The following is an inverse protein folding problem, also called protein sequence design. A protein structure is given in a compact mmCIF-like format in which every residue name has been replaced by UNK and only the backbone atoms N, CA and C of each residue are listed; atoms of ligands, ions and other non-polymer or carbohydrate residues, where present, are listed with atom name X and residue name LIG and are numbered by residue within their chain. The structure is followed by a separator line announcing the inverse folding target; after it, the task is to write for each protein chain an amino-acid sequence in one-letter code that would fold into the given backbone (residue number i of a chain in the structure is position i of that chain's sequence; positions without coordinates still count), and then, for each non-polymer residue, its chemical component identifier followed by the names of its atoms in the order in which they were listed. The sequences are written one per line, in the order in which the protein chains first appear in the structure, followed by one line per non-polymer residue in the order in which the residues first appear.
data_IF_911905047953
#
_entry.id   IF_911905047953
#
_cell.length_a   1.000
_cell.length_b   1.000
_cell.length_c   1.000
_cell.angle_alpha   90.00
_cell.angle_beta   90.00
_cell.angle_gamma   90.00
#
_symmetry.space_group_name_H-M   'P 1'
#
loop_
_entity.id
_entity.type
_entity.pdbx_description
1 polymer ?
#
# COMPACT_ATOMS: atom_id res chain seq x y z
N UNK A 1 13.01 57.65 -13.42
CA UNK A 1 13.87 56.17 -13.44
C UNK A 1 13.67 55.44 -11.99
N UNK A 2 13.57 55.46 -10.84
CA UNK A 2 13.35 55.06 -9.68
C UNK A 2 12.17 54.79 -9.36
N UNK A 3 11.23 54.91 -10.32
CA UNK A 3 9.88 54.33 -9.46
C UNK A 3 9.61 53.01 -11.27
N UNK A 4 10.46 53.17 -11.93
CA UNK A 4 9.80 52.35 -13.04
C UNK A 4 11.36 50.85 -12.78
N UNK A 5 12.13 50.97 -11.89
CA UNK A 5 12.87 50.31 -11.55
C UNK A 5 11.93 49.18 -9.96
N UNK A 6 11.48 50.32 -9.07
CA UNK A 6 10.71 49.66 -8.21
C UNK A 6 9.57 48.99 -8.74
N UNK A 7 8.57 49.38 -10.14
CA UNK A 7 7.45 48.60 -10.72
C UNK A 7 8.19 47.37 -11.27
N UNK A 8 9.38 47.20 -11.92
CA UNK A 8 10.18 45.93 -12.20
C UNK A 8 10.51 45.16 -11.26
N UNK A 9 11.29 45.29 -10.11
CA UNK A 9 10.85 44.93 -8.89
C UNK A 9 9.30 43.75 -8.55
N UNK A 10 8.60 44.87 -8.08
CA UNK A 10 7.15 44.21 -7.84
C UNK A 10 6.80 43.29 -8.98
N UNK A 11 7.25 43.42 -10.37
CA UNK A 11 6.56 42.74 -11.30
C UNK A 11 7.57 41.61 -11.58
N UNK A 12 8.92 41.76 -10.60
CA UNK A 12 9.38 40.30 -10.78
C UNK A 12 9.04 39.29 -9.07
N UNK A 13 8.92 40.35 -8.13
CA UNK A 13 7.97 39.34 -7.52
C UNK A 13 6.93 38.64 -7.15
N UNK A 14 5.94 39.27 -8.05
CA UNK A 14 4.67 39.10 -8.75
C UNK A 14 4.96 37.50 -9.74
N UNK A 15 6.13 37.52 -10.26
CA UNK A 15 6.42 36.34 -11.03
C UNK A 15 6.80 35.08 -10.45
N UNK A 16 8.10 35.42 -8.75
CA UNK A 16 8.17 34.13 -8.04
C UNK A 16 7.54 34.06 -6.97
N UNK A 17 5.93 34.44 -6.82
CA UNK A 17 5.16 33.97 -6.00
C UNK A 17 3.73 33.47 -6.85
N UNK A 18 4.14 33.35 -8.35
CA UNK A 18 3.00 32.40 -8.74
C UNK A 18 3.60 30.74 -9.28
N UNK A 19 4.75 30.71 -8.36
CA UNK A 19 5.01 29.06 -8.40
C UNK A 19 4.20 28.80 -7.36
N UNK A 20 3.00 28.69 -7.59
CA UNK A 20 2.37 27.91 -6.44
C UNK A 20 3.40 26.35 -6.81
N UNK A 21 3.98 25.66 -5.82
CA UNK A 21 4.02 24.25 -5.99
C UNK A 21 3.05 24.09 -5.38
N UNK A 22 2.38 23.28 -6.49
CA UNK A 22 0.78 22.34 -6.21
C UNK A 22 1.58 21.30 -5.40
N UNK A 23 0.83 20.81 -4.57
CA UNK A 23 1.74 19.64 -3.68
C UNK A 23 1.95 18.33 -5.16
N UNK A 24 2.55 17.57 -5.23
CA UNK A 24 2.78 16.71 -6.07
C UNK A 24 1.60 15.54 -5.95
N UNK A 25 1.13 15.04 -6.84
CA UNK A 25 -0.14 13.66 -6.66
C UNK A 25 0.63 12.34 -6.23
N UNK A 26 0.57 11.95 -5.67
CA UNK A 26 0.71 10.76 -4.65
C UNK A 26 -0.34 9.36 -4.91
N UNK A 27 0.11 8.23 -5.75
CA UNK A 27 -0.92 7.67 -6.31
C UNK A 27 -0.28 6.29 -5.49
N UNK A 28 -1.04 5.02 -5.26
CA UNK A 28 -0.73 3.67 -4.58
C UNK A 28 -1.70 2.90 -5.06
N UNK A 29 -1.19 1.81 -5.14
CA UNK A 29 -2.33 0.22 -5.81
C UNK A 29 -1.98 -0.48 -4.98
N UNK A 30 -3.25 -1.15 -3.99
CA UNK A 30 -3.22 -2.37 -3.44
C UNK A 30 -4.44 -3.33 -3.30
N UNK A 31 -4.04 -4.29 -3.91
CA UNK A 31 -5.38 -5.27 -4.31
C UNK A 31 -5.54 -6.38 -2.73
N UNK A 32 -4.55 -6.08 -1.82
CA UNK A 32 -5.69 -6.45 -0.58
C UNK A 32 -6.60 -5.51 0.02
N UNK A 33 -6.88 -5.63 1.55
CA UNK A 33 -7.85 -5.24 2.10
C UNK A 33 -6.94 -4.07 2.64
N UNK A 34 -6.78 -2.43 2.51
CA UNK A 34 -6.06 -1.46 2.71
C UNK A 34 -5.54 -0.84 3.53
N UNK A 35 -4.18 -1.15 4.11
CA UNK A 35 -3.94 -1.19 5.53
C UNK A 35 -4.77 0.90 5.88
N UNK A 36 -4.75 1.04 7.19
CA UNK A 36 -5.32 2.56 6.85
C UNK A 36 -3.83 3.75 6.82
N UNK A 37 -2.46 3.50 6.81
CA UNK A 37 -1.68 3.83 6.37
C UNK A 37 -1.65 4.46 4.93
N UNK A 38 -2.30 3.62 3.90
CA UNK A 38 -3.04 3.66 2.72
C UNK A 38 -3.52 5.17 2.52
N UNK A 39 -4.58 5.42 3.19
CA UNK A 39 -5.31 6.47 2.97
C UNK A 39 -4.69 7.92 3.61
N UNK A 40 -3.58 7.69 4.34
CA UNK A 40 -2.97 9.11 4.21
C UNK A 40 -1.41 9.19 3.56
N UNK A 41 -0.69 8.33 3.44
CA UNK A 41 -0.21 8.28 2.54
C UNK A 41 0.05 8.58 0.63
N UNK A 42 -1.46 8.33 0.03
CA UNK A 42 -1.65 8.60 -1.12
C UNK A 42 -2.72 9.42 -1.73
N UNK A 43 -2.80 10.28 -2.35
CA UNK A 43 -4.11 10.88 -3.05
C UNK A 43 -5.13 10.28 -3.79
N UNK A 44 -4.31 9.60 -4.68
CA UNK A 44 -5.42 8.54 -5.16
C UNK A 44 -4.86 7.34 -4.62
N UNK A 45 -5.61 6.40 -4.40
CA UNK A 45 -5.24 5.00 -4.01
C UNK A 45 -6.89 4.06 -5.11
N UNK A 46 -5.82 3.12 -5.71
CA UNK A 46 -6.29 1.96 -6.63
C UNK A 46 -6.53 0.79 -5.76
N UNK A 47 -7.73 0.59 -5.64
CA UNK A 47 -8.51 -0.88 -4.97
C UNK A 47 -9.25 -1.61 -5.81
N UNK A 48 -8.82 -3.12 -5.36
CA UNK A 48 -9.97 -3.96 -5.76
C UNK A 48 -11.00 -4.07 -5.14
N UNK A 49 -12.31 -3.90 -5.46
CA UNK A 49 -13.70 -4.02 -4.74
C UNK A 49 -14.14 -5.09 -4.77
N UNK A 50 -13.72 -6.66 -4.84
CA UNK A 50 -13.97 -7.59 -4.63
C UNK A 50 -12.90 -8.33 -3.49
N UNK A 51 -11.75 -7.35 -3.25
CA UNK A 51 -10.97 -7.67 -2.13
C UNK A 51 -11.10 -7.32 -0.62
N UNK A 52 -12.27 -6.83 -0.46
CA UNK A 52 -12.80 -6.09 0.90
C UNK A 52 -13.98 -5.17 0.82
N UNK A 53 -14.74 -5.15 1.76
CA UNK A 53 -16.10 -4.54 1.97
C UNK A 53 -15.79 -3.03 2.07
N UNK A 54 -16.09 -2.35 1.25
CA UNK A 54 -16.43 -1.03 1.33
C UNK A 54 -17.09 -0.66 2.62
N UNK A 55 -18.55 -1.26 2.93
CA UNK A 55 -19.20 -0.58 4.15
C UNK A 55 -18.09 -0.90 5.40
N UNK A 56 -17.10 -1.78 5.80
CA UNK A 56 -16.35 -1.89 6.25
C UNK A 56 -15.23 -0.74 6.80
N UNK A 57 -15.58 0.65 5.70
CA UNK A 57 -13.88 1.81 5.87
C UNK A 57 -14.96 2.63 5.63
N UNK A 58 -16.41 3.07 5.66
CA UNK A 58 -17.33 4.16 5.17
C UNK A 58 -17.18 4.87 6.44
N UNK A 59 -16.85 4.11 7.94
CA UNK A 59 -17.56 5.17 8.83
C UNK A 59 -16.38 5.29 9.55
N UNK A 60 -14.83 5.38 8.57
CA UNK A 60 -13.65 5.72 9.24
C UNK A 60 -13.58 7.03 8.88
N UNK A 61 -12.40 7.86 9.70
CA UNK A 61 -12.45 9.04 9.72
C UNK A 61 -11.89 9.49 8.54
N UNK A 62 -10.78 8.84 7.97
CA UNK A 62 -9.90 9.04 6.51
C UNK A 62 -10.82 8.43 5.20
N UNK A 63 -11.65 7.92 5.23
CA UNK A 63 -12.67 7.90 4.03
C UNK A 63 -14.10 9.10 4.17
N UNK A 64 -14.28 9.08 5.69
CA UNK A 64 -15.52 10.49 5.67
C UNK A 64 -14.59 11.87 4.91
N UNK A 65 -13.63 11.86 5.69
CA UNK A 65 -12.89 13.12 5.47
C UNK A 65 -12.02 13.10 3.78
N UNK A 66 -12.01 12.08 3.12
CA UNK A 66 -11.91 12.42 1.72
C UNK A 66 -10.60 12.03 1.62
N UNK A 67 -9.44 11.70 2.51
CA UNK A 67 -8.13 12.33 2.84
C UNK A 67 -7.43 11.31 1.22
N UNK A 68 -7.86 10.09 0.99
CA UNK A 68 -7.55 9.93 -0.42
C UNK A 68 -8.47 9.92 -1.30
N UNK A 69 -8.38 9.63 -2.96
CA UNK A 69 -9.54 9.20 -3.61
C UNK A 69 -9.47 8.04 -3.85
N UNK A 70 -10.62 7.06 -3.91
CA UNK A 70 -10.48 5.79 -4.23
C UNK A 70 -11.37 5.01 -5.47
N UNK A 71 -10.46 4.62 -6.28
CA UNK A 71 -10.49 3.71 -7.28
C UNK A 71 -11.02 2.68 -7.38
N UNK A 72 -11.74 1.89 -7.85
CA UNK A 72 -12.01 0.71 -8.31
C UNK A 72 -11.41 -0.14 -9.58
N UNK A 73 -10.80 -0.57 -9.09
CA UNK A 73 -10.35 -1.82 -10.15
C UNK A 73 -11.61 -2.38 -11.61
N UNK A 74 -11.02 -2.29 -13.07
CA UNK A 74 -11.88 -3.06 -13.73
C UNK A 74 -11.35 -3.13 -14.62
N UNK A 75 -11.03 -4.72 -14.99
CA UNK A 75 -11.04 -5.50 -16.17
C UNK A 75 -11.84 -5.02 -17.06
N UNK A 76 -11.40 -3.50 -18.47
CA UNK A 76 -12.54 -4.02 -19.21
C UNK A 76 -11.82 -4.78 -20.80
N UNK A 77 -11.15 -5.46 -20.99
CA UNK A 77 -10.37 -5.70 -22.30
C UNK A 77 -10.30 -7.40 -21.91
N UNK A 78 -10.46 -7.89 -20.37
CA UNK A 78 -10.37 -9.36 -20.27
C UNK A 78 -11.85 -9.27 -18.67
N UNK A 79 -12.43 -10.37 -19.20
CA UNK A 79 -13.69 -11.56 -18.51
C UNK A 79 -12.63 -12.34 -16.94
N UNK A 80 -12.77 -11.92 -16.03
CA UNK A 80 -11.93 -12.85 -15.08
C UNK A 80 -13.32 -13.53 -14.05
N UNK A 81 -12.94 -15.02 -14.19
CA UNK A 81 -13.87 -15.92 -13.98
C UNK A 81 -14.15 -15.89 -12.29
N UNK A 82 -12.97 -15.34 -11.77
CA UNK A 82 -13.55 -15.51 -10.42
C UNK A 82 -14.28 -13.72 -9.45
N UNK A 83 -14.81 -13.09 -10.47
CA UNK A 83 -15.61 -12.02 -10.23
C UNK A 83 -16.56 -12.66 -9.82
N UNK A 84 -17.81 -12.03 -9.13
CA UNK A 84 -18.46 -12.43 -8.65
C UNK A 84 -20.30 -12.56 -10.14
N UNK A 85 -19.59 -11.34 -11.01
CA UNK A 85 -20.69 -11.02 -12.17
C UNK A 85 -20.09 -11.94 -12.99
N UNK A 86 -18.95 -13.19 -13.09
CA UNK A 86 -18.98 -13.91 -14.18
C UNK A 86 -19.99 -14.54 -14.71
N UNK A 87 -20.74 -15.55 -13.66
CA UNK A 87 -22.01 -16.12 -14.29
C UNK A 87 -23.32 -15.43 -15.30
N UNK A 88 -23.22 -14.16 -15.47
CA UNK A 88 -23.90 -13.08 -16.14
C UNK A 88 -23.25 -12.58 -17.31
N UNK A 89 -22.09 -13.51 -17.37
CA UNK A 89 -21.49 -13.18 -19.08
C UNK A 89 -22.10 -13.99 -20.01
N UNK A 90 -22.01 -13.22 -21.03
CA UNK A 90 -22.67 -13.84 -22.40
C UNK A 90 -21.16 -14.32 -23.47
N UNK A 91 -21.10 -15.37 -23.41
CA UNK A 91 -20.07 -16.24 -24.07
C UNK A 91 -19.47 -15.74 -25.66
N UNK A 92 -20.77 -15.19 -25.89
CA UNK A 92 -20.60 -14.33 -27.16
C UNK A 92 -20.00 -13.37 -27.35
N UNK A 93 -19.44 -12.67 -26.08
CA UNK A 93 -18.76 -11.41 -25.72
C UNK A 93 -16.92 -11.66 -25.53
N UNK A 94 -16.45 -13.25 -26.13
CA UNK A 94 -15.42 -14.13 -25.89
C UNK A 94 -14.57 -13.87 -27.27
N UNK A 95 -13.38 -13.11 -27.37
CA UNK A 95 -12.96 -13.65 -28.16
C UNK A 95 -11.68 -14.48 -28.14
N UNK A 96 -11.46 -14.83 -27.13
CA UNK A 96 -9.87 -15.32 -27.30
C UNK A 96 -10.32 -15.75 -25.30
N UNK A 97 -8.07 -16.23 -25.63
CA UNK A 97 -8.16 -16.31 -24.20
C UNK A 97 -6.87 -16.46 -23.58
N UNK A 98 -6.40 -15.25 -22.07
CA UNK A 98 -5.46 -14.75 -22.06
C UNK A 98 -4.67 -16.30 -21.03
N UNK A 99 -3.78 -16.95 -21.17
CA UNK A 99 -3.44 -18.06 -20.47
C UNK A 99 -2.47 -18.10 -19.25
N UNK A 100 -1.47 -17.06 -19.31
CA UNK A 100 -0.71 -16.25 -18.59
C UNK A 100 -2.09 -16.13 -16.98
N UNK A 101 -2.75 -15.73 -17.27
CA UNK A 101 -3.73 -14.94 -16.40
C UNK A 101 -4.83 -15.71 -16.04
N UNK A 102 -5.23 -16.85 -16.76
CA UNK A 102 -6.32 -17.71 -16.90
C UNK A 102 -7.99 -16.69 -17.10
N UNK A 103 -7.77 -16.09 -18.16
CA UNK A 103 -8.80 -14.90 -18.25
C UNK A 103 -9.00 -14.57 -19.37
N UNK A 104 -10.48 -14.55 -20.29
CA UNK A 104 -11.12 -14.63 -21.38
C UNK A 104 -10.78 -13.11 -22.17
N UNK A 105 -10.72 -12.82 -23.05
CA UNK A 105 -10.30 -11.59 -23.80
C UNK A 105 -11.76 -11.43 -24.37
N UNK A 106 -12.40 -10.06 -23.70
CA UNK A 106 -13.72 -9.59 -24.31
C UNK A 106 -13.58 -8.33 -25.51
N UNK A 107 -14.59 -8.88 -26.33
CA UNK A 107 -14.76 -8.05 -27.42
C UNK A 107 -15.90 -6.99 -26.89
N UNK A 108 -15.03 -5.46 -27.01
CA UNK A 108 -15.45 -4.28 -26.63
C UNK A 108 -16.20 -3.84 -27.73
N UNK A 109 -16.29 -4.18 -28.97
CA UNK A 109 -17.09 -3.92 -30.02
C UNK A 109 -18.36 -4.48 -29.64
N UNK A 110 -18.73 -5.52 -28.85
CA UNK A 110 -20.72 -5.79 -28.67
C UNK A 110 -20.61 -4.77 -27.41
N UNK A 111 -22.12 -4.09 -28.35
CA UNK A 111 -23.03 -3.42 -27.72
C UNK A 111 -23.09 -3.82 -26.32
N UNK A 112 -23.79 -4.20 -26.24
CA UNK A 112 -24.07 -5.63 -25.18
C UNK A 112 -23.61 -5.75 -24.04
N UNK A 113 -22.05 -6.03 -24.02
CA UNK A 113 -20.65 -5.96 -23.21
C UNK A 113 -20.79 -4.68 -22.81
N UNK A 114 -20.40 -3.25 -23.05
CA UNK A 114 -20.14 -2.06 -23.05
C UNK A 114 -21.57 -2.31 -21.88
N UNK A 115 -22.69 -2.00 -22.52
CA UNK A 115 -24.03 -2.11 -21.62
C UNK A 115 -24.02 -2.65 -20.36
N UNK A 116 -23.40 -4.13 -20.19
CA UNK A 116 -23.09 -4.91 -19.28
C UNK A 116 -22.18 -3.92 -18.23
N UNK A 117 -21.14 -3.49 -18.63
CA UNK A 117 -20.40 -3.41 -17.68
C UNK A 117 -20.41 -1.44 -17.32
N UNK A 118 -21.35 -1.02 -18.28
CA UNK A 118 -21.59 0.32 -17.80
C UNK A 118 -22.49 0.40 -16.49
N UNK A 119 -23.68 -0.38 -16.64
CA UNK A 119 -25.13 -0.61 -16.09
C UNK A 119 -24.96 -1.78 -15.06
N UNK A 120 -23.98 -2.56 -15.36
CA UNK A 120 -23.86 -3.40 -13.63
C UNK A 120 -22.78 -3.33 -13.32
N UNK A 121 -21.38 -3.11 -13.81
CA UNK A 121 -20.03 -3.51 -13.20
C UNK A 121 -19.65 -2.13 -12.69
N UNK A 122 -20.14 -0.69 -13.86
CA UNK A 122 -19.73 0.27 -12.74
C UNK A 122 -20.75 1.05 -12.27
N UNK A 123 -21.96 0.73 -11.96
CA UNK A 123 -22.96 1.12 -11.25
C UNK A 123 -22.82 0.88 -10.15
N UNK A 124 -22.57 -0.69 -9.99
CA UNK A 124 -22.45 -1.00 -8.16
C UNK A 124 -21.26 -0.62 -7.93
N UNK A 125 -19.89 0.28 -8.51
CA UNK A 125 -19.35 0.86 -7.47
C UNK A 125 -19.16 2.79 -7.97
N UNK A 126 -19.93 2.73 -7.74
CA UNK A 126 -20.78 4.05 -7.46
C UNK A 126 -20.13 4.84 -6.44
N UNK A 127 -19.66 4.07 -5.71
CA UNK A 127 -19.61 4.79 -4.46
C UNK A 127 -17.90 5.40 -4.52
N UNK A 128 -17.12 4.55 -5.69
CA UNK A 128 -15.76 5.21 -5.77
C UNK A 128 -15.88 6.39 -6.24
N UNK A 129 -14.32 7.11 -6.08
CA UNK A 129 -13.98 8.65 -6.27
C UNK A 129 -14.30 8.14 -8.40
N UNK A 130 -13.71 6.90 -8.82
CA UNK A 130 -13.14 7.12 -10.16
C UNK A 130 -12.60 5.48 -10.30
N UNK A 131 -13.14 5.17 -11.76
CA UNK A 131 -12.36 3.81 -11.88
C UNK A 131 -11.14 3.71 -12.64
N UNK A 132 -10.52 2.67 -12.59
CA UNK A 132 -9.40 1.69 -13.01
C UNK A 132 -9.47 0.74 -14.09
N UNK A 133 -9.51 1.21 -15.31
CA UNK A 133 -9.48 0.54 -16.61
C UNK A 133 -8.11 -0.16 -17.00
N UNK A 134 -8.34 -1.68 -16.47
CA UNK A 134 -7.23 -2.61 -17.17
C UNK A 134 -7.69 -3.50 -18.02
N UNK A 135 -6.55 -3.70 -18.80
CA UNK A 135 -6.29 -4.52 -19.80
C UNK A 135 -7.07 -4.01 -20.97
N UNK A 136 -6.58 -3.05 -21.34
CA UNK A 136 -7.03 -2.25 -22.57
C UNK A 136 -6.32 -2.85 -24.37
N UNK A 137 -5.24 -3.62 -23.57
CA UNK A 137 -4.29 -3.65 -25.05
C UNK A 137 -4.21 -5.50 -25.11
N UNK A 138 -5.11 -5.73 -24.27
CA UNK A 138 -5.53 -7.85 -24.24
C UNK A 138 -6.19 -8.05 -25.73
N UNK A 139 -6.63 -6.92 -26.60
CA UNK A 139 -7.29 -7.78 -27.81
C UNK A 139 -6.05 -7.93 -29.08
N UNK A 140 -4.83 -7.13 -28.51
CA UNK A 140 -3.94 -7.78 -29.42
C UNK A 140 -3.88 -9.10 -29.56
N UNK A 141 -3.89 -9.88 -28.30
CA UNK A 141 -3.66 -11.12 -28.96
C UNK A 141 -4.07 -12.42 -29.14
N UNK A 142 -5.69 -11.46 -29.56
CA UNK A 142 -6.63 -12.38 -29.79
C UNK A 142 -7.07 -12.12 -31.45
N UNK A 143 -7.03 -10.96 -31.72
CA UNK A 143 -7.13 -10.07 -32.98
C UNK A 143 -6.23 -10.22 -33.69
N UNK A 144 -6.40 -9.93 -35.15
CA UNK A 144 -5.64 -9.59 -36.32
C UNK A 144 -5.19 -7.78 -35.66
N UNK A 145 -3.78 -7.48 -36.31
CA UNK A 145 -3.59 -6.30 -36.69
C UNK A 145 -4.41 -5.13 -37.79
N UNK A 146 -5.29 -5.59 -38.57
CA UNK A 146 -6.14 -5.08 -39.22
C UNK A 146 -7.58 -5.02 -38.54
N UNK A 147 -7.77 -5.60 -37.66
CA UNK A 147 -9.01 -5.51 -36.65
C UNK A 147 -8.94 -4.51 -35.64
N UNK A 148 -7.66 -3.83 -35.38
CA UNK A 148 -7.27 -2.93 -34.16
C UNK A 148 -8.05 -1.83 -34.01
N UNK A 149 -8.15 -1.10 -35.07
CA UNK A 149 -8.62 0.21 -35.19
C UNK A 149 -10.13 0.04 -34.90
N UNK A 150 -11.10 -1.00 -35.42
CA UNK A 150 -12.54 -0.72 -34.88
C UNK A 150 -12.19 -1.21 -33.61
N UNK A 151 -11.82 -2.28 -33.03
CA UNK A 151 -12.13 -2.36 -31.39
C UNK A 151 -11.31 -1.52 -31.01
N UNK A 152 -10.21 -0.34 -30.88
CA UNK A 152 -9.49 0.96 -30.52
C UNK A 152 -11.39 1.76 -30.64
N UNK A 153 -11.38 2.00 -31.68
CA UNK A 153 -12.68 3.27 -31.74
C UNK A 153 -13.75 2.26 -30.91
N UNK A 154 -14.16 1.43 -30.44
CA UNK A 154 -15.24 0.91 -29.66
C UNK A 154 -14.90 1.34 -28.14
N UNK A 155 -13.79 1.58 -27.98
CA UNK A 155 -13.16 1.44 -26.73
C UNK A 155 -13.18 2.86 -26.49
N UNK A 156 -12.72 3.36 -27.27
CA UNK A 156 -13.40 4.97 -27.51
C UNK A 156 -14.54 6.01 -26.97
N UNK A 157 -15.28 5.04 -28.01
CA UNK A 157 -17.11 5.05 -27.58
C UNK A 157 -16.94 4.79 -26.12
N UNK A 158 -16.61 3.20 -25.30
CA UNK A 158 -16.44 3.18 -24.34
C UNK A 158 -16.73 4.14 -23.30
N UNK A 159 -15.19 4.51 -23.28
CA UNK A 159 -14.94 5.91 -22.38
C UNK A 159 -15.60 6.86 -22.44
N UNK A 160 -15.72 7.47 -23.32
CA UNK A 160 -17.02 8.89 -24.02
C UNK A 160 -18.07 8.47 -22.97
N UNK A 161 -18.80 7.05 -23.37
CA UNK A 161 -20.12 7.02 -22.91
C UNK A 161 -19.95 6.75 -21.18
N UNK A 162 -18.82 6.00 -20.48
CA UNK A 162 -18.44 6.21 -19.14
C UNK A 162 -18.63 7.42 -18.54
N UNK A 163 -17.79 8.42 -19.34
CA UNK A 163 -16.95 9.74 -18.56
C UNK A 163 -19.12 10.31 -18.84
N UNK A 164 -19.64 10.17 -19.84
CA UNK A 164 -21.19 10.74 -20.05
C UNK A 164 -22.31 10.15 -18.85
N UNK A 165 -21.97 9.36 -18.80
CA UNK A 165 -22.84 8.48 -17.73
C UNK A 165 -22.16 8.86 -16.65
N UNK A 166 -20.87 9.09 -15.76
CA UNK A 166 -20.41 9.27 -14.47
C UNK A 166 -19.81 10.40 -14.62
N UNK A 167 -20.52 11.44 -14.69
CA UNK A 167 -19.40 12.77 -15.26
C UNK A 167 -18.39 13.01 -14.06
N UNK A 168 -18.46 13.03 -12.67
CA UNK A 168 -17.74 13.27 -11.45
C UNK A 168 -17.11 12.04 -11.29
N UNK A 169 -16.99 11.37 -11.85
CA UNK A 169 -16.03 9.94 -11.59
C UNK A 169 -14.63 10.32 -12.75
N UNK A 170 -13.39 10.36 -11.98
CA UNK A 170 -12.19 10.19 -12.76
C UNK A 170 -11.81 9.04 -12.98
N UNK A 171 -11.43 8.85 -14.45
CA UNK A 171 -10.88 7.44 -14.94
C UNK A 171 -9.34 7.45 -15.15
N UNK A 172 -8.76 6.19 -14.91
CA UNK A 172 -7.47 5.85 -14.67
C UNK A 172 -7.44 4.90 -16.06
N UNK A 173 -6.46 5.29 -17.43
CA UNK A 173 -6.26 4.01 -17.87
C UNK A 173 -5.30 3.58 -17.63
N UNK A 174 -5.08 2.00 -17.83
CA UNK A 174 -3.54 1.29 -17.79
C UNK A 174 -3.82 0.44 -19.30
N UNK A 175 -2.13 1.19 -19.56
CA UNK A 175 -1.97 1.36 -21.40
C UNK A 175 -2.93 1.86 -21.80
N UNK A 176 -3.25 1.14 -23.04
CA UNK A 176 -4.73 1.77 -24.33
C UNK A 176 -3.53 3.21 -25.12
N UNK A 177 -2.61 2.97 -24.90
CA UNK A 177 -1.79 4.35 -25.58
C UNK A 177 -2.34 4.93 -27.00
N UNK A 178 -2.69 3.87 -27.89
CA UNK A 178 -3.58 4.17 -29.08
C UNK A 178 -4.78 4.94 -29.24
N UNK A 179 -5.82 4.90 -27.90
CA UNK A 179 -7.09 5.39 -27.65
C UNK A 179 -6.41 6.46 -27.04
N UNK A 180 -5.08 6.86 -26.09
CA UNK A 180 -5.23 8.20 -24.79
C UNK A 180 -5.61 9.45 -26.03
N UNK A 181 -5.23 9.72 -27.15
CA UNK A 181 -5.49 10.68 -28.05
C UNK A 181 -6.09 11.25 -28.08
N UNK A 182 -7.28 10.29 -28.40
CA UNK A 182 -9.19 10.27 -28.70
C UNK A 182 -9.34 10.59 -27.33
N UNK A 183 -9.09 10.25 -26.64
CA UNK A 183 -9.69 10.59 -24.77
C UNK A 183 -9.72 10.78 -23.81
N UNK A 184 -8.14 11.80 -24.40
CA UNK A 184 -7.31 12.95 -22.96
C UNK A 184 -8.60 13.69 -22.09
N UNK A 185 -9.52 14.26 -22.92
CA UNK A 185 -10.20 14.79 -22.11
C UNK A 185 -11.71 14.69 -21.45
N UNK A 186 -11.55 13.44 -21.60
CA UNK A 186 -12.63 12.19 -20.50
C UNK A 186 -11.40 11.39 -19.41
N UNK A 187 -10.82 11.71 -19.38
CA UNK A 187 -9.62 10.75 -18.28
C UNK A 187 -8.49 11.48 -17.27
N UNK A 188 -8.44 11.55 -16.25
CA UNK A 188 -7.34 11.78 -15.97
C UNK A 188 -6.12 11.62 -15.44
N UNK A 189 -5.60 10.20 -15.76
CA UNK A 189 -4.78 9.62 -16.08
C UNK A 189 -4.38 8.84 -16.85
N UNK A 190 -3.12 8.04 -17.70
CA UNK A 190 -2.63 6.57 -17.58
C UNK A 190 -1.68 6.48 -16.85
N UNK A 191 -1.16 4.50 -17.12
CA UNK A 191 -0.49 4.15 -15.71
C UNK A 191 0.10 3.19 -17.21
N UNK A 192 1.45 2.56 -16.87
CA UNK A 192 2.05 2.10 -17.51
C UNK A 192 3.02 1.07 -16.77
N UNK A 193 3.09 -0.39 -17.14
CA UNK A 193 3.80 -1.66 -16.69
C UNK A 193 5.02 -2.23 -17.37
N UNK A 194 6.12 -2.49 -17.41
CA UNK A 194 7.06 -1.61 -16.26
C UNK A 194 8.10 -0.92 -16.93
N UNK A 195 8.55 -0.27 -16.10
CA UNK A 195 9.51 1.07 -17.01
C UNK A 195 11.19 0.77 -16.69
N UNK A 196 11.16 0.83 -15.46
CA UNK A 196 12.97 0.54 -15.27
C UNK A 196 12.88 -1.06 -14.26
N UNK A 197 12.38 -1.51 -13.76
CA UNK A 197 11.84 -2.61 -13.05
C UNK A 197 10.65 -3.44 -13.36
N UNK A 198 10.82 -4.46 -13.59
CA UNK A 198 9.48 -5.38 -13.98
C UNK A 198 9.63 -6.58 -13.47
N UNK A 199 8.42 -7.49 -13.90
CA UNK A 199 8.59 -8.85 -14.05
C UNK A 199 9.27 -10.14 -15.41
N UNK A 200 10.01 -10.52 -15.34
CA UNK A 200 9.57 -12.02 -16.36
C UNK A 200 8.65 -12.64 -16.38
N UNK A 201 8.31 -12.76 -17.57
CA UNK A 201 7.05 -13.22 -18.00
C UNK A 201 6.88 -14.53 -17.98
N UNK A 202 7.79 -15.15 -17.61
CA UNK A 202 7.29 -16.77 -17.74
C UNK A 202 8.38 -17.36 -16.20
N UNK A 203 9.14 -16.49 -15.54
CA UNK A 203 9.31 -16.80 -14.58
C UNK A 203 8.94 -16.08 -13.21
N UNK A 204 8.17 -15.17 -13.12
CA UNK A 204 7.41 -14.40 -12.45
C UNK A 204 8.43 -13.91 -11.44
N UNK A 205 9.94 -14.01 -12.02
CA UNK A 205 11.15 -13.07 -11.01
C UNK A 205 10.89 -11.58 -11.53
N UNK A 206 11.42 -10.80 -9.87
CA UNK A 206 11.63 -9.51 -10.29
C UNK A 206 12.95 -9.26 -11.25
N UNK A 207 12.96 -8.54 -12.11
CA UNK A 207 14.48 -8.28 -13.19
C UNK A 207 14.36 -6.52 -13.50
N UNK A 208 15.31 -6.24 -13.82
CA UNK A 208 15.46 -4.67 -14.37
C UNK A 208 15.04 -4.92 -16.12
N UNK A 209 14.79 -4.40 -16.21
CA UNK A 209 14.13 -3.95 -17.91
C UNK A 209 15.35 -3.64 -19.02
N UNK A 210 15.05 -4.20 -20.08
CA UNK A 210 15.85 -4.14 -20.82
C UNK A 210 15.60 -2.23 -21.60
N UNK A 211 17.34 -2.00 -21.74
CA UNK A 211 17.06 -0.79 -22.18
C UNK A 211 16.01 0.07 -23.35
N UNK A 212 16.28 -1.02 -24.16
CA UNK A 212 14.96 -0.96 -25.38
C UNK A 212 13.84 -0.71 -25.33
N UNK A 213 13.29 -1.86 -24.45
CA UNK A 213 12.07 -2.20 -23.94
C UNK A 213 11.83 -0.49 -22.99
N UNK A 214 12.67 0.15 -22.23
CA UNK A 214 12.80 1.15 -21.22
C UNK A 214 12.93 2.79 -22.45
N UNK A 215 13.37 2.89 -23.40
CA UNK A 215 13.77 3.49 -24.12
C UNK A 215 12.26 4.06 -25.44
N UNK A 216 11.77 2.77 -25.68
CA UNK A 216 10.29 2.98 -26.21
C UNK A 216 9.40 3.15 -25.41
N UNK A 217 9.11 2.62 -24.03
CA UNK A 217 7.88 3.19 -23.08
C UNK A 217 8.15 4.61 -22.86
N UNK A 218 9.35 5.16 -22.71
CA UNK A 218 9.90 6.59 -22.45
C UNK A 218 8.95 7.18 -23.49
N UNK A 219 9.56 7.19 -24.69
CA UNK A 219 8.91 7.54 -25.96
C UNK A 219 7.23 7.67 -26.03
N UNK A 220 6.78 6.91 -25.56
CA UNK A 220 5.03 6.52 -25.45
C UNK A 220 4.16 7.35 -24.11
N UNK A 221 5.15 7.37 -23.46
CA UNK A 221 5.28 8.08 -22.26
C UNK A 221 4.95 9.67 -21.87
N UNK A 222 6.38 10.07 -22.76
CA UNK A 222 6.49 11.45 -23.09
C UNK A 222 4.78 11.58 -24.02
N UNK A 223 4.98 11.22 -25.16
CA UNK A 223 4.09 11.32 -26.15
C UNK A 223 2.76 11.85 -25.05
N UNK A 224 2.38 10.85 -24.73
CA UNK A 224 0.94 11.06 -23.14
C UNK A 224 1.25 12.04 -22.55
N UNK A 225 2.04 12.07 -21.68
CA UNK A 225 2.51 13.49 -21.06
C UNK A 225 2.13 14.73 -21.92
N UNK A 226 3.01 15.12 -22.93
CA UNK A 226 2.65 16.07 -23.72
C UNK A 226 1.33 16.39 -24.41
N UNK A 227 0.45 15.65 -24.38
CA UNK A 227 -1.03 15.84 -24.49
C UNK A 227 -1.86 16.54 -23.16
N UNK A 228 -1.07 16.56 -21.93
CA UNK A 228 -1.63 17.46 -20.81
C UNK A 228 -2.34 16.00 -19.77
N UNK A 229 -1.92 14.84 -20.00
CA UNK A 229 -2.35 13.71 -19.47
C UNK A 229 -1.20 13.12 -18.45
N UNK A 230 -1.74 13.31 -17.17
CA UNK A 230 -0.99 12.79 -16.16
C UNK A 230 -0.44 11.30 -16.01
N UNK A 231 1.20 10.62 -16.64
CA UNK A 231 1.49 9.58 -16.10
C UNK A 231 1.76 9.16 -15.20
N UNK A 232 1.20 8.18 -15.06
CA UNK A 232 1.66 7.06 -13.34
C UNK A 232 2.29 5.60 -13.80
N UNK A 233 3.59 5.60 -13.09
CA UNK A 233 4.42 3.93 -13.60
C UNK A 233 4.26 3.59 -12.28
N UNK A 234 4.44 2.33 -12.72
CA UNK A 234 3.86 1.17 -11.80
C UNK A 234 5.52 -0.25 -12.56
N UNK A 235 6.11 0.06 -11.13
CA UNK A 235 7.73 -1.28 -11.41
C UNK A 235 7.35 -1.88 -10.39
N UNK A 236 8.25 -3.07 -10.15
CA UNK A 236 8.01 -4.06 -10.08
C UNK A 236 9.54 -4.25 -9.19
N UNK A 237 9.65 -4.34 -7.60
CA UNK A 237 10.59 -4.49 -6.70
C UNK A 237 10.78 -5.60 -5.86
N UNK A 238 11.09 -6.35 -5.25
CA UNK A 238 11.72 -7.21 -4.06
C UNK A 238 10.96 -5.86 -2.70
N UNK A 239 9.80 -6.43 -1.85
CA UNK A 239 9.76 -5.52 -0.61
C UNK A 239 10.51 -5.55 0.41
N UNK A 240 11.24 -6.57 0.17
CA UNK A 240 12.49 -6.54 1.12
C UNK A 240 13.72 -5.58 1.24
N UNK A 241 13.69 -4.89 -0.79
CA UNK A 241 14.31 -3.61 -0.95
C UNK A 241 13.89 -2.32 -0.73
N UNK A 242 13.83 -1.85 0.07
CA UNK A 242 13.31 -1.05 0.34
C UNK A 242 14.00 0.39 -0.54
N UNK A 243 15.07 0.14 -0.07
CA UNK A 243 16.29 1.21 -1.12
C UNK A 243 16.17 0.88 -2.50
N UNK A 244 16.23 -0.11 -2.84
CA UNK A 244 16.16 0.03 -4.81
C UNK A 244 14.90 0.46 -4.87
N UNK A 245 14.02 0.10 -4.23
CA UNK A 245 11.82 0.76 -4.04
C UNK A 245 12.23 2.19 -4.77
N UNK A 246 12.92 2.95 -3.23
CA UNK A 246 12.98 4.20 -3.59
C UNK A 246 13.84 5.21 -4.29
N UNK A 247 15.16 4.17 -4.95
CA UNK A 247 15.65 4.45 -6.14
C UNK A 247 15.36 4.75 -7.29
N UNK A 248 14.27 3.94 -7.52
CA UNK A 248 13.36 3.46 -8.88
C UNK A 248 11.97 4.55 -8.42
N UNK A 249 11.88 4.91 -7.63
CA UNK A 249 10.40 6.21 -7.79
C UNK A 249 11.27 7.11 -7.95
N UNK A 250 12.13 7.25 -7.28
CA UNK A 250 12.64 8.42 -7.29
C UNK A 250 13.11 9.04 -9.26
N UNK A 251 14.24 7.70 -10.04
CA UNK A 251 14.38 7.82 -11.06
C UNK A 251 12.62 8.06 -12.08
N UNK A 252 11.59 7.22 -12.01
CA UNK A 252 10.43 7.36 -12.06
C UNK A 252 9.98 8.97 -12.10
N UNK A 253 10.29 9.65 -11.01
CA UNK A 253 9.84 10.30 -10.79
C UNK A 253 10.23 11.87 -11.18
N UNK A 254 11.75 12.19 -11.86
CA UNK A 254 12.82 12.61 -12.26
C UNK A 254 12.13 12.37 -14.03
N UNK A 255 12.00 12.26 -14.58
CA UNK A 255 11.27 11.64 -15.95
C UNK A 255 9.78 12.43 -15.68
N UNK A 256 9.11 13.02 -14.85
CA UNK A 256 7.77 13.95 -15.13
C UNK A 256 7.09 12.97 -14.70
N UNK A 257 7.24 11.59 -14.17
CA UNK A 257 5.90 10.63 -14.31
C UNK A 257 5.48 10.44 -12.41
N UNK A 258 4.44 10.06 -12.27
CA UNK A 258 3.78 9.76 -10.80
C UNK A 258 4.86 8.15 -10.63
N UNK A 259 5.30 8.14 -9.92
CA UNK A 259 6.02 6.90 -9.46
C UNK A 259 5.24 5.97 -8.40
N UNK A 260 4.82 4.51 -8.48
CA UNK A 260 4.57 3.69 -7.52
C UNK A 260 5.25 2.30 -7.89
N UNK A 261 6.09 2.03 -6.81
CA UNK A 261 6.77 0.65 -6.77
C UNK A 261 6.53 0.14 -6.13
N UNK A 262 6.19 -1.50 -6.50
CA UNK A 262 5.95 -2.26 -4.92
C UNK A 262 5.69 -3.99 -5.18
N UNK A 263 5.07 -4.69 -4.82
CA UNK A 263 5.79 -6.20 -4.64
C UNK A 263 4.86 -6.56 -6.16
N UNK A 264 4.92 -7.67 -6.76
CA UNK A 264 4.35 -8.32 -7.97
C UNK A 264 2.71 -8.47 -7.64
N UNK A 265 2.71 -8.22 -6.49
CA UNK A 265 0.89 -8.72 -6.36
C UNK A 265 0.29 -7.98 -5.63
N UNK A 266 0.69 -6.58 -5.82
CA UNK A 266 0.23 -5.69 -5.68
C UNK A 266 -0.29 -5.26 -4.20
N UNK A 267 0.17 -6.02 -3.17
CA UNK A 267 -0.34 -5.92 -1.74
C UNK A 267 0.67 -5.06 -0.88
N UNK A 268 1.80 -5.11 -1.41
CA UNK A 268 2.47 -3.97 -0.34
C UNK A 268 2.27 -2.57 -0.33
N UNK A 269 2.53 -1.12 0.44
CA UNK A 269 2.29 -0.36 0.72
C UNK A 269 3.98 0.20 0.03
N UNK A 270 3.80 0.33 -1.43
CA UNK A 270 4.44 0.58 -2.55
C UNK A 270 5.36 2.07 -2.09
N UNK A 271 6.31 2.56 -2.71
CA UNK A 271 6.95 3.51 -2.40
C UNK A 271 6.38 4.18 -3.69
N UNK A 272 5.30 5.41 -3.57
CA UNK A 272 5.54 7.08 -4.58
C UNK A 272 6.82 7.87 -4.39
N UNK A 273 6.13 9.05 -4.26
CA UNK A 273 6.69 10.23 -3.96
C UNK A 273 7.16 10.46 -2.83
N UNK A 274 6.45 9.74 -1.69
CA UNK A 274 6.50 9.21 0.27
C UNK A 274 7.10 7.67 -0.29
N UNK A 275 7.97 6.99 0.93
CA UNK A 275 8.28 5.90 1.13
C UNK A 275 7.50 5.90 2.59
N UNK A 276 6.66 4.86 2.90
CA UNK A 276 6.25 4.50 4.29
C UNK A 276 7.52 4.01 5.12
N UNK A 277 7.84 4.83 6.85
CA UNK A 277 8.31 4.47 7.82
C UNK A 277 7.61 3.24 8.53
N UNK A 278 7.71 2.20 8.48
CA UNK A 278 6.63 1.45 9.69
C UNK A 278 7.10 2.11 10.93
N UNK A 279 5.82 1.93 11.58
CA UNK A 279 5.42 1.93 13.23
C UNK A 279 5.37 1.31 14.19
N UNK A 280 4.40 0.35 13.54
CA UNK A 280 3.47 -0.49 14.47
C UNK A 280 4.96 -1.55 14.76
N UNK A 281 4.31 -1.91 15.93
CA UNK A 281 5.12 -3.20 16.80
C UNK A 281 3.88 -4.34 17.01
N UNK A 282 4.07 -5.13 16.64
CA UNK A 282 2.99 -6.34 16.63
C UNK A 282 3.18 -6.78 18.23
N UNK A 283 2.41 -7.09 19.05
CA UNK A 283 1.92 -7.67 20.30
C UNK A 283 1.67 -8.51 20.34
N UNK A 284 2.23 -9.60 20.32
CA UNK A 284 1.53 -11.17 20.27
C UNK A 284 0.91 -11.50 21.21
N UNK A 285 -0.15 -11.76 21.70
CA UNK A 285 -0.79 -12.16 22.62
C UNK A 285 -1.98 -13.35 23.03
N UNK A 286 -1.82 -14.29 23.88
CA UNK A 286 -2.95 -15.37 23.70
C UNK A 286 -3.67 -14.93 24.47
N UNK A 287 -5.23 -15.13 23.53
CA UNK A 287 -6.68 -14.49 24.13
C UNK A 287 -7.16 -15.68 25.26
N UNK A 288 -6.76 -16.90 24.95
CA UNK A 288 -6.79 -18.43 25.97
C UNK A 288 -6.26 -18.32 26.92
N UNK A 289 -5.44 -17.17 27.69
CA UNK A 289 -4.60 -17.47 29.03
C UNK A 289 -5.14 -15.95 29.50
N UNK A 290 -4.90 -14.72 28.53
CA UNK A 290 -4.99 -13.88 29.04
C UNK A 290 -5.97 -12.56 27.95
N UNK A 291 -7.12 -11.49 28.75
CA UNK A 291 -7.36 -10.58 27.65
C UNK A 291 -5.99 -9.51 27.84
N UNK A 292 -6.42 -8.83 26.44
CA UNK A 292 -5.71 -8.23 25.93
C UNK A 292 -5.28 -6.99 26.82
N UNK A 293 -6.55 -6.70 27.26
CA UNK A 293 -6.22 -5.40 29.03
C UNK A 293 -5.37 -6.21 30.26
N UNK A 294 -5.15 -7.40 30.14
CA UNK A 294 -4.51 -7.97 31.35
C UNK A 294 -2.76 -8.09 30.90
N UNK A 295 -2.97 -8.64 29.60
CA UNK A 295 -1.52 -9.35 29.12
C UNK A 295 -0.56 -8.24 29.48
N UNK A 296 0.41 -8.71 30.06
CA UNK A 296 1.82 -8.49 30.38
C UNK A 296 2.76 -7.75 29.69
N UNK A 297 2.89 -7.94 28.35
CA UNK A 297 2.95 -7.07 27.37
C UNK A 297 2.48 -5.54 27.09
N UNK A 298 0.73 -5.52 27.44
CA UNK A 298 0.34 -4.12 27.17
C UNK A 298 0.45 -3.76 28.45
N UNK A 299 0.24 -4.43 30.06
CA UNK A 299 0.05 -3.04 31.15
C UNK A 299 1.65 -3.16 31.32
N UNK A 300 2.80 -3.64 31.28
CA UNK A 300 4.42 -3.37 31.48
C UNK A 300 5.24 -2.34 30.24
N UNK A 301 4.84 -3.05 29.06
CA UNK A 301 5.88 -2.28 27.78
C UNK A 301 5.16 -1.85 27.31
N UNK A 302 3.85 -1.53 27.11
CA UNK A 302 3.25 -1.05 25.56
C UNK A 302 3.69 0.69 25.95
N UNK A 303 3.23 1.10 27.58
CA UNK A 303 3.42 2.47 27.19
C UNK A 303 5.00 3.43 27.39
N UNK A 304 6.28 2.06 27.08
CA UNK A 304 7.36 2.00 27.11
C UNK A 304 7.37 2.29 25.13
N UNK A 305 6.88 1.16 24.52
CA UNK A 305 6.86 1.43 23.04
C UNK A 305 6.33 2.51 22.57
N UNK A 306 5.11 3.50 23.34
CA UNK A 306 4.38 4.04 22.81
C UNK A 306 5.57 5.51 23.15
N UNK A 307 5.55 5.32 23.99
CA UNK A 307 6.76 7.04 24.29
C UNK A 307 8.10 6.98 23.44
N UNK A 308 8.62 6.10 22.83
CA UNK A 308 9.72 5.25 21.78
C UNK A 308 8.95 6.08 20.18
N UNK A 309 7.81 6.39 20.31
CA UNK A 309 7.15 6.33 18.99
C UNK A 309 6.51 5.88 18.55
N UNK A 310 6.62 4.59 18.65
CA UNK A 310 5.51 3.95 18.25
C UNK A 310 4.66 3.46 18.41
N UNK A 311 3.47 2.64 17.39
CA UNK A 311 2.36 2.22 17.49
C UNK A 311 1.93 0.90 17.93
N UNK A 312 1.92 0.85 19.18
CA UNK A 312 1.38 -0.85 19.50
C UNK A 312 0.34 -1.49 19.26
N UNK A 313 0.31 -2.75 18.69
CA UNK A 313 -0.98 -3.52 18.25
C UNK A 313 -0.96 -4.79 18.54
N UNK A 314 -1.83 -4.76 19.50
CA UNK A 314 -2.27 -6.38 20.01
C UNK A 314 -2.62 -7.37 18.95
N UNK A 315 -2.31 -8.30 18.56
CA UNK A 315 -2.70 -9.02 17.85
C UNK A 315 -2.70 -10.91 18.15
N UNK A 316 -4.12 -11.09 18.52
CA UNK A 316 -4.41 -12.38 18.91
C UNK A 316 -4.27 -13.31 18.01
N UNK A 317 -3.15 -14.30 18.76
CA UNK A 317 -2.59 -15.66 18.12
C UNK A 317 -3.91 -16.56 17.83
N UNK A 318 -4.89 -16.59 18.96
CA UNK A 318 -6.27 -17.59 18.05
C UNK A 318 -6.80 -17.29 16.86
N UNK A 319 -6.34 -15.88 16.47
CA UNK A 319 -7.11 -15.71 14.76
C UNK A 319 -6.54 -15.97 13.60
N UNK A 320 -5.55 -16.95 14.40
CA UNK A 320 -4.25 -16.99 12.70
C UNK A 320 -3.91 -15.88 12.61
N UNK A 321 -2.42 -15.96 12.25
CA UNK A 321 -1.35 -15.42 12.07
C UNK A 321 -1.05 -14.47 10.68
N UNK A 322 -0.81 -13.51 10.96
CA UNK A 322 -0.90 -12.83 9.21
C UNK A 322 -0.02 -13.47 8.33
N UNK A 323 -0.78 -13.59 6.70
CA UNK A 323 -0.54 -14.20 6.00
C UNK A 323 0.18 -13.20 4.86
N UNK A 324 0.10 -12.13 4.55
CA UNK A 324 1.01 -11.29 3.61
C UNK A 324 2.14 -10.87 4.42
N UNK A 325 2.59 -10.07 3.62
CA UNK A 325 3.75 -9.26 4.21
C UNK A 325 3.59 -8.41 4.95
N UNK A 326 3.93 -8.20 6.21
CA UNK A 326 3.92 -7.30 6.83
C UNK A 326 4.61 -6.06 7.26
N UNK A 327 6.26 -6.23 6.46
CA UNK A 327 7.17 -5.25 6.87
C UNK A 327 7.03 -3.79 6.33
N UNK A 328 6.59 -3.46 5.89
CA UNK A 328 5.87 -2.05 4.87
C UNK A 328 4.58 -1.09 5.97
N UNK A 329 4.47 -2.63 7.07
CA UNK A 329 3.60 -1.54 8.19
C UNK A 329 4.23 -1.42 10.07
N UNK A 330 4.72 -3.24 9.64
CA UNK A 330 5.49 -3.15 11.32
C UNK A 330 6.94 -3.31 11.11
N UNK A 331 7.30 -2.52 12.65
CA UNK A 331 8.80 -2.02 12.09
C UNK A 331 9.31 -3.47 13.15
N UNK A 332 8.39 -3.90 13.95
CA UNK A 332 8.80 -5.30 14.60
C UNK A 332 8.05 -5.81 15.23
N UNK A 333 7.98 -7.11 15.86
CA UNK A 333 6.94 -8.11 16.65
C UNK A 333 7.72 -8.33 18.23
N UNK A 334 7.23 -8.07 18.86
CA UNK A 334 6.79 -8.18 20.30
C UNK A 334 6.29 -9.24 20.76
N UNK A 335 6.81 -10.43 21.68
CA UNK A 335 6.07 -11.67 22.15
C UNK A 335 6.54 -12.51 23.55
N UNK A 336 5.78 -12.63 23.98
CA UNK A 336 6.21 -13.52 25.17
C UNK A 336 5.08 -14.77 25.50
N UNK A 337 5.70 -16.23 24.70
CA UNK A 337 4.66 -16.82 24.22
C UNK A 337 5.26 -18.31 25.57
N UNK A 338 5.11 -18.92 26.01
CA UNK A 338 5.85 -20.21 26.97
C UNK A 338 5.31 -20.93 25.69
N UNK A 339 4.47 -21.80 25.18
CA UNK A 339 4.62 -22.52 23.80
C UNK A 339 4.47 -21.88 22.37
N UNK A 340 5.05 -22.57 21.62
CA UNK A 340 5.49 -22.35 20.54
C UNK A 340 4.75 -23.47 19.15
N UNK A 341 3.58 -23.38 18.24
CA UNK A 341 3.31 -24.08 17.70
C UNK A 341 4.28 -24.42 16.48
N UNK A 342 4.31 -25.28 15.83
CA UNK A 342 5.26 -25.27 14.22
C UNK A 342 5.12 -24.54 13.62
N UNK A 343 3.55 -23.59 13.53
CA UNK A 343 3.34 -22.77 12.37
C UNK A 343 3.32 -21.12 12.91
N UNK A 344 3.61 -21.16 14.18
CA UNK A 344 4.12 -19.83 14.38
C UNK A 344 5.97 -20.27 14.57
N UNK A 345 6.51 -21.13 14.75
CA UNK A 345 7.98 -21.13 13.90
C UNK A 345 7.76 -20.69 13.16
N UNK A 346 7.18 -21.11 12.06
CA UNK A 346 7.46 -21.42 10.91
C UNK A 346 7.29 -20.05 10.12
N UNK A 347 6.08 -19.33 10.99
CA UNK A 347 5.66 -18.06 10.36
C UNK A 347 6.75 -16.74 11.17
N UNK A 348 7.48 -17.23 12.41
CA UNK A 348 8.48 -16.54 12.93
C UNK A 348 9.82 -16.32 12.19
N UNK A 349 10.20 -17.71 11.26
CA UNK A 349 11.15 -17.76 10.83
C UNK A 349 10.80 -16.71 9.27
N UNK A 350 9.74 -17.05 9.03
CA UNK A 350 9.86 -15.89 7.66
C UNK A 350 9.45 -14.51 7.99
N UNK A 351 9.36 -14.04 9.00
CA UNK A 351 9.26 -12.75 9.50
C UNK A 351 10.49 -12.17 9.51
N UNK A 352 11.06 -13.68 10.33
CA UNK A 352 12.82 -12.77 10.47
C UNK A 352 13.41 -12.94 8.77
N UNK A 353 13.63 -13.68 8.11
CA UNK A 353 13.66 -13.73 6.91
C UNK A 353 13.57 -12.53 5.79
N UNK A 354 12.15 -12.03 6.03
CA UNK A 354 11.76 -10.49 5.47
C UNK A 354 12.28 -9.60 6.23
N UNK A 355 13.05 -10.02 7.20
CA UNK A 355 14.05 -8.60 7.92
C UNK A 355 12.76 -7.89 8.93
N UNK A 356 12.24 -8.38 9.50
CA UNK A 356 11.41 -7.82 10.78
C UNK A 356 12.06 -8.65 11.49
N UNK A 357 12.32 -7.36 13.06
CA UNK A 357 12.87 -7.29 14.02
C UNK A 357 11.98 -8.39 15.29
N UNK A 358 12.32 -9.53 15.50
CA UNK A 358 11.65 -10.19 16.57
C UNK A 358 12.15 -10.09 17.97
N UNK A 359 11.62 -9.30 18.84
CA UNK A 359 11.80 -9.32 20.50
C UNK A 359 10.95 -10.56 21.60
N UNK A 360 12.22 -11.34 21.83
CA UNK A 360 11.25 -12.25 22.55
C UNK A 360 11.26 -12.02 24.04
N UNK A 361 10.46 -12.23 24.72
CA UNK A 361 10.32 -12.02 26.60
C UNK A 361 10.62 -12.88 27.08
N UNK A 362 11.20 -12.94 27.75
CA UNK A 362 11.60 -14.54 29.12
C UNK A 362 11.56 -15.73 27.82
N UNK A 363 10.69 -15.91 27.52
CA UNK A 363 10.70 -17.11 26.54
C UNK A 363 11.19 -16.93 25.22
N UNK A 364 12.51 -18.06 24.95
CA UNK A 364 13.14 -18.36 23.22
C UNK A 364 12.22 -19.44 22.79
N UNK A 365 12.01 -20.36 21.92
CA UNK A 365 11.43 -21.27 21.37
C UNK A 365 12.62 -22.36 21.85
N UNK A 366 12.32 -23.48 22.37
CA UNK A 366 13.30 -24.69 22.42
C UNK A 366 13.48 -25.15 21.35
N UNK A 367 12.49 -25.12 20.22
CA UNK A 367 13.41 -26.05 19.05
C UNK A 367 14.37 -26.25 18.04
N UNK A 368 15.18 -27.08 18.22
CA UNK A 368 16.55 -27.05 17.90
C UNK A 368 16.71 -26.54 16.47
N UNK A 369 15.66 -26.41 15.52
CA UNK A 369 15.95 -26.36 13.89
C UNK A 369 15.86 -24.49 13.91
N UNK A 370 14.42 -24.33 15.13
CA UNK A 370 14.44 -22.49 15.08
C UNK A 370 16.08 -21.72 16.15
N UNK A 371 16.20 -22.20 16.50
CA UNK A 371 17.39 -22.06 17.73
C UNK A 371 18.42 -21.74 16.41
N UNK A 372 18.66 -23.14 16.05
CA UNK A 372 19.78 -22.95 15.09
C UNK A 372 19.91 -22.02 13.93
N UNK A 373 18.78 -21.88 13.32
CA UNK A 373 18.20 -20.57 12.37
C UNK A 373 18.37 -19.23 12.70
N UNK A 374 18.45 -18.92 14.13
CA UNK A 374 18.71 -17.95 15.09
C UNK A 374 20.12 -17.70 15.06
N UNK A 375 21.10 -18.84 14.72
CA UNK A 375 22.32 -19.18 15.23
C UNK A 375 22.75 -19.54 16.63
N UNK A 376 21.80 -19.84 17.33
CA UNK A 376 21.68 -20.01 19.07
C UNK A 376 22.30 -21.94 18.82
N UNK A 377 22.57 -22.41 20.07
CA UNK A 377 22.54 -23.60 20.65
C UNK A 377 22.57 -23.71 22.22
N UNK A 378 21.93 -24.89 22.12
CA UNK A 378 21.24 -25.32 23.46
C UNK A 378 22.84 -25.88 23.99
N UNK A 379 23.61 -25.16 24.78
CA UNK A 379 24.40 -26.08 25.94
C UNK A 379 23.12 -26.51 27.00
N UNK A 380 23.51 -27.51 27.41
CA UNK A 380 22.85 -28.44 28.45
C UNK A 380 23.24 -27.35 29.87
N UNK A 381 22.44 -27.41 31.00
CA UNK A 381 23.20 -26.92 32.00
C UNK A 381 24.56 -27.01 32.63
N UNK A 382 25.42 -26.46 32.43
CA UNK A 382 26.86 -26.57 32.76
C UNK A 382 26.59 -26.34 34.71
N UNK A 383 25.49 -25.66 34.92
CA UNK A 383 25.60 -25.67 36.31
C UNK A 383 25.82 -26.89 37.50
N UNK A 384 27.00 -26.73 37.98
CA UNK A 384 27.95 -27.25 39.91
C UNK A 384 26.47 -27.10 40.51
N UNK A 385 25.50 -26.79 40.40
CA UNK A 385 24.03 -26.71 41.31
C UNK A 385 23.28 -27.99 40.69
N UNK A 386 23.04 -29.00 41.13
CA UNK A 386 22.35 -30.04 41.15
C UNK A 386 20.66 -29.84 41.70
N UNK A 387 21.25 -28.62 42.77
CA UNK A 387 19.79 -28.59 43.31
C UNK A 387 19.61 -26.96 43.42
N UNK A 388 18.34 -26.63 43.11
CA UNK A 388 18.31 -25.32 43.91
C UNK A 388 17.14 -25.52 44.99
N UNK A 389 17.73 -25.41 46.37
CA UNK A 389 17.02 -24.84 47.03
C UNK A 389 16.42 -23.25 47.00
N UNK A 390 15.16 -23.78 47.26
CA UNK A 390 14.36 -22.02 47.70
C UNK A 390 14.28 -22.20 48.54
N UNK A 391 15.20 -20.87 48.94
CA UNK A 391 14.88 -20.40 50.54
C UNK A 391 13.89 -18.81 50.36
N UNK A 392 12.83 -19.22 50.61
CA UNK A 392 11.74 -17.76 50.87
C UNK A 392 12.60 -16.90 51.42
N UNK A 393 13.31 -16.18 50.98
CA UNK A 393 13.79 -14.70 51.32
C UNK A 393 12.29 -14.07 51.84
N UNK A 394 11.55 -13.66 52.41
CA UNK A 394 10.79 -12.52 52.62
C UNK A 394 11.27 -11.00 52.77
N UNK A 395 11.34 -10.53 51.17
CA UNK A 395 11.42 -8.95 51.30
C UNK A 395 10.63 -8.55 52.12
N UNK A 396 11.50 -7.90 53.07
CA UNK A 396 11.33 -7.02 54.29
C UNK A 396 10.94 -5.71 52.83
N UNK A 397 9.43 -5.57 52.91
CA UNK A 397 9.12 -4.51 51.63
C UNK A 397 9.95 -3.74 51.44
N UNK A 398 10.29 -2.77 50.55
CA UNK A 398 11.06 -1.17 50.57
C UNK A 398 10.28 -0.37 50.97
N UNK A 399 9.57 -0.16 52.14
CA UNK A 399 8.80 0.79 52.47
C UNK A 399 9.69 1.79 52.78
N UNK A 400 10.28 3.17 51.94
CA UNK A 400 10.59 3.87 51.69
C UNK A 400 9.34 4.73 52.22
N UNK A 401 9.98 4.92 54.43
CA UNK A 401 9.04 5.76 54.81
C UNK A 401 8.73 7.08 54.18
N UNK A 402 7.37 7.53 53.83
CA UNK A 402 7.10 9.31 53.05
C UNK A 402 7.78 10.26 53.31
N UNK A 403 8.64 10.53 52.74
CA UNK A 403 9.32 11.85 53.18
C UNK A 403 7.65 13.17 52.44
N UNK A 404 6.99 13.42 53.54
CA UNK A 404 6.21 14.60 53.05
C UNK A 404 7.21 15.71 53.40
N UNK A 405 7.65 15.89 52.16
CA UNK A 405 8.09 17.38 51.93
C UNK A 405 6.73 18.16 51.68
N UNK A 406 6.63 18.99 52.55
CA UNK A 406 5.37 20.36 52.06
C UNK A 406 5.17 20.61 51.04
N UNK A 407 4.60 20.50 49.63
CA UNK A 407 4.57 21.41 48.61
C UNK A 407 4.14 22.55 49.35
N UNK A 408 5.15 23.68 48.37
CA UNK A 408 4.68 24.93 49.01
C UNK A 408 3.52 25.47 48.10
N UNK A 409 2.29 25.34 48.62
CA UNK A 409 1.28 25.74 48.66
C UNK A 409 1.69 26.78 48.27
N UNK A 410 1.89 28.03 47.44
CA UNK A 410 1.71 29.49 46.82
C UNK A 410 0.97 30.01 47.94
N UNK A 411 2.16 31.02 48.55
CA UNK A 411 1.59 31.93 49.30
C UNK A 411 2.23 33.28 48.44
N UNK A 412 0.99 34.29 48.17
CA UNK A 412 1.53 35.14 46.95
C UNK A 412 2.16 36.45 47.57
N UNK A 413 3.62 36.82 47.32
CA UNK A 413 3.89 38.06 47.94
C UNK A 413 4.20 38.49 46.22
N UNK A 414 3.35 39.51 45.85
CA UNK A 414 4.06 40.62 44.81
C UNK A 414 4.78 41.17 45.01
N UNK A 415 5.20 41.76 44.25
CA UNK A 415 6.87 42.86 43.96
C UNK A 415 6.60 42.79 42.42
N UNK A 416 5.47 43.30 41.45
CA UNK A 416 5.90 44.21 40.30
C UNK A 416 5.73 45.63 40.70
N UNK A 417 7.11 45.99 41.17
CA UNK A 417 7.65 47.43 40.43
C UNK A 417 7.32 47.96 38.94
N UNK A 418 6.53 48.74 39.03
CA UNK A 418 6.81 49.59 37.53
C UNK A 418 7.63 50.12 36.77
N UNK A 419 8.63 50.01 35.89
CA UNK A 419 8.85 51.08 35.27
C UNK A 419 8.44 50.68 33.69
#
# INVERSE_FOLDING_TARGET
MRYIIRLLCLFNLLFIFNLSYGKDLSVGFIYREPPEEAFYLYDWLVVDPDNFSFEKLKEKYYIKNKKAKLFAYVSVGEIEPYRKYYKEIDKSWIIGENKDWKTYIADIRKKEYREFLINKVLKNLSQYDGFFFDTLDSYQIALKPNEYKDYENALVEFIIQVKKTFPDKKIILNRGFEVVPQVKDYIDAAVAESLFYGLDTKTMKYKKMKEEDTRWLLNKLNEIKNLGVKVIVIDYVDPKNKKLQKEVAKKIYENGFIPYVTDKDLKTLGTSIYQIIPRKIMILYNSKEFDAADDDLHRNFQAFIEYLGYIPVMYDINKGLPKDYIGDEYAGILLRQTEYSPEMLQWLKKQISDGIKVFFLSYIPSDEEFLSFLGLKTEGNTSIFDKVDFKPIGYDYFEIKPEIQPIPITTPQNNFKPI
#
